data_IF_267439695771
#
_entry.id   IF_267439695771
#
_cell.length_a   1.000
_cell.length_b   1.000
_cell.length_c   1.000
_cell.angle_alpha   90.00
_cell.angle_beta   90.00
_cell.angle_gamma   90.00
#
_symmetry.space_group_name_H-M   'P 1'
#
loop_
_entity.id
_entity.type
_entity.pdbx_description
1 polymer ?
#
# COMPACT_ATOMS: atom_id res chain seq x y z
N UNK A 1 -13.58 -7.23 -19.91
CA UNK A 1 -13.92 -6.55 -17.67
C UNK A 1 -12.63 -5.84 -18.03
N UNK A 2 -10.92 -5.55 -18.19
CA UNK A 2 -10.72 -4.33 -18.15
C UNK A 2 -10.85 -2.88 -18.11
N UNK A 3 -12.18 -2.89 -18.93
CA UNK A 3 -12.79 -1.04 -19.31
C UNK A 3 -13.25 -1.18 -18.23
N UNK A 4 -13.88 -2.51 -17.27
CA UNK A 4 -15.51 -2.39 -16.08
C UNK A 4 -13.77 -2.10 -15.16
N UNK A 5 -12.87 -2.75 -14.80
CA UNK A 5 -12.26 -1.77 -13.85
C UNK A 5 -11.46 -0.75 -14.13
N UNK A 6 -11.50 -0.21 -15.18
CA UNK A 6 -11.02 1.14 -15.36
C UNK A 6 -12.21 1.86 -15.03
N UNK A 7 -13.46 1.54 -15.46
CA UNK A 7 -14.79 2.66 -14.59
C UNK A 7 -14.63 2.35 -13.00
N UNK A 8 -14.25 1.35 -12.53
CA UNK A 8 -14.28 1.29 -11.29
C UNK A 8 -13.19 2.41 -10.54
N UNK A 9 -12.29 2.28 -11.15
CA UNK A 9 -10.72 3.26 -10.73
C UNK A 9 -11.73 4.79 -10.98
N UNK A 10 -12.70 4.90 -11.92
CA UNK A 10 -12.73 6.31 -12.03
C UNK A 10 -13.78 6.57 -10.92
N UNK A 11 -14.45 6.14 -11.20
CA UNK A 11 -15.52 5.82 -9.64
C UNK A 11 -14.88 6.12 -8.24
N UNK A 12 -14.13 5.39 -8.15
CA UNK A 12 -12.98 5.68 -6.72
C UNK A 12 -12.57 7.03 -6.75
N UNK A 13 -12.16 7.57 -8.33
CA UNK A 13 -11.46 9.05 -7.96
C UNK A 13 -12.81 9.71 -7.62
N UNK A 14 -13.95 9.52 -8.43
CA UNK A 14 -15.08 10.39 -7.50
C UNK A 14 -15.40 10.62 -6.59
N UNK A 15 -15.22 9.09 -5.88
CA UNK A 15 -15.56 9.27 -4.22
C UNK A 15 -14.38 9.78 -3.58
N UNK A 16 -13.38 9.78 -3.96
CA UNK A 16 -12.11 10.30 -3.76
C UNK A 16 -12.21 11.97 -3.17
N UNK A 17 -12.85 12.56 -4.36
CA UNK A 17 -12.94 13.98 -4.56
C UNK A 17 -14.03 14.28 -3.79
N UNK A 18 -14.61 13.62 -4.17
CA UNK A 18 -16.10 14.13 -2.33
C UNK A 18 -16.00 13.57 -1.31
N UNK A 19 -14.91 13.43 -0.70
CA UNK A 19 -14.48 13.00 0.47
C UNK A 19 -13.15 13.97 1.08
N UNK A 20 -12.47 14.60 0.03
CA UNK A 20 -11.46 15.06 -0.08
C UNK A 20 -9.90 14.36 0.45
N UNK A 21 -10.32 12.88 -0.17
CA UNK A 21 -9.18 11.85 -0.21
C UNK A 21 -7.98 12.35 -0.86
N UNK A 22 -6.75 11.98 -0.51
CA UNK A 22 -5.79 11.90 -1.61
C UNK A 22 -5.07 11.48 -2.56
N UNK A 23 -5.68 10.38 -2.34
CA UNK A 23 -4.94 9.12 -3.09
C UNK A 23 -6.42 8.13 -2.96
N UNK A 24 -6.08 7.62 -4.22
CA UNK A 24 -6.77 5.90 -4.66
C UNK A 24 -5.75 4.63 -4.49
N UNK A 25 -5.78 3.65 -4.18
CA UNK A 25 -5.30 2.18 -3.88
C UNK A 25 -5.68 1.96 -5.04
N UNK A 26 -4.70 1.66 -6.00
CA UNK A 26 -5.02 0.40 -7.40
C UNK A 26 -3.69 -1.12 -6.90
N UNK A 27 -4.31 -2.40 -6.79
CA UNK A 27 -3.74 -3.31 -7.29
C UNK A 27 -4.25 -3.56 -8.45
N UNK A 28 -3.11 -3.70 -9.34
CA UNK A 28 -3.64 -3.76 -10.89
C UNK A 28 -3.65 -5.57 -11.28
N UNK A 29 -3.97 -5.91 -10.40
CA UNK A 29 -4.62 -7.60 -10.97
C UNK A 29 -5.67 -8.11 -9.99
N UNK A 30 -6.13 -9.16 -9.61
CA UNK A 30 -6.72 -9.87 -9.01
C UNK A 30 -6.28 -10.21 -7.41
N UNK A 31 -6.74 -9.81 -6.90
CA UNK A 31 -6.51 -10.38 -5.40
C UNK A 31 -6.72 -11.66 -5.07
N UNK A 32 -6.08 -12.31 -4.63
CA UNK A 32 -6.35 -13.70 -3.91
C UNK A 32 -6.54 -14.84 -5.11
N UNK A 33 -5.84 -14.56 -6.13
CA UNK A 33 -5.62 -14.86 -7.71
C UNK A 33 -4.23 -14.74 -7.58
N UNK A 34 -2.91 -15.70 -7.34
CA UNK A 34 -1.52 -15.60 -7.49
C UNK A 34 -1.47 -16.03 -9.05
N UNK A 35 -2.21 -16.84 -9.78
CA UNK A 35 -2.12 -16.50 -11.34
C UNK A 35 -1.72 -15.70 -12.44
N UNK A 36 -1.16 -16.11 -13.26
CA UNK A 36 -0.87 -15.05 -14.13
C UNK A 36 -2.12 -15.42 -15.13
N UNK A 37 -2.80 -14.19 -16.25
CA UNK A 37 -3.64 -15.03 -16.60
C UNK A 37 -3.51 -15.21 -17.93
N UNK A 38 -2.16 -14.71 -18.72
CA UNK A 38 -1.60 -15.35 -20.21
C UNK A 38 -0.21 -14.95 -19.97
N UNK A 39 0.08 -14.19 -19.58
CA UNK A 39 1.87 -14.78 -19.46
C UNK A 39 2.39 -13.17 -18.77
N UNK A 40 3.23 -13.23 -17.85
CA UNK A 40 3.37 -11.64 -16.70
C UNK A 40 3.66 -10.83 -17.20
N UNK A 41 4.85 -11.17 -18.58
CA UNK A 41 4.73 -9.62 -19.71
C UNK A 41 3.37 -9.09 -20.05
N UNK A 42 2.52 -10.06 -20.52
CA UNK A 42 1.30 -9.33 -21.46
C UNK A 42 0.28 -8.85 -20.61
N UNK A 43 0.27 -9.50 -19.30
CA UNK A 43 -0.44 -9.11 -18.22
C UNK A 43 -0.08 -7.74 -17.69
N UNK A 44 1.03 -7.35 -17.47
CA UNK A 44 2.35 -6.27 -17.08
C UNK A 44 1.49 -4.80 -18.45
N UNK A 45 1.79 -5.22 -19.56
CA UNK A 45 1.21 -4.39 -20.27
C UNK A 45 0.22 -4.53 -20.29
N UNK A 46 -0.79 -5.17 -20.25
CA UNK A 46 -2.62 -4.66 -20.39
C UNK A 46 -2.73 -3.65 -19.12
N UNK A 47 -2.23 -4.06 -17.82
CA UNK A 47 -2.38 -3.63 -16.80
C UNK A 47 -1.50 -1.77 -16.55
N UNK A 48 -0.65 -1.81 -17.44
CA UNK A 48 -0.01 -0.80 -17.73
C UNK A 48 -0.87 0.44 -18.63
N UNK A 49 -1.18 0.25 -19.73
CA UNK A 49 -2.30 0.24 -20.50
C UNK A 49 -3.92 0.51 -19.83
N UNK A 50 -4.37 0.04 -19.11
CA UNK A 50 -5.32 0.15 -17.83
C UNK A 50 -5.19 1.55 -16.93
N UNK A 51 -4.33 1.44 -16.75
CA UNK A 51 -3.69 1.92 -15.83
C UNK A 51 -3.71 3.70 -15.74
N UNK A 52 -3.03 3.33 -17.71
CA UNK A 52 -2.73 5.25 -18.56
C UNK A 52 -4.20 5.71 -18.05
N UNK A 53 -5.07 4.58 -18.68
CA UNK A 53 -6.81 5.63 -19.35
C UNK A 53 -7.33 5.86 -18.03
N UNK A 54 -6.69 5.24 -16.76
CA UNK A 54 -7.59 5.50 -15.43
C UNK A 54 -6.37 6.86 -14.74
N UNK A 55 -5.17 6.70 -14.90
CA UNK A 55 -4.08 8.36 -14.48
C UNK A 55 -4.97 9.11 -14.77
N UNK A 56 -5.14 9.24 -16.46
CA UNK A 56 -5.52 10.73 -17.20
C UNK A 56 -6.72 11.69 -16.81
N UNK A 57 -7.86 10.59 -16.47
CA UNK A 57 -8.82 10.65 -15.38
C UNK A 57 -8.45 10.97 -14.18
N UNK A 58 -7.24 10.32 -13.25
CA UNK A 58 -7.36 11.04 -11.71
C UNK A 58 -6.60 12.21 -11.75
N UNK A 59 -5.59 12.57 -12.95
CA UNK A 59 -4.56 13.81 -12.93
C UNK A 59 -5.69 14.59 -13.15
N UNK A 60 -6.68 14.84 -14.16
CA UNK A 60 -7.74 15.96 -13.98
C UNK A 60 -8.40 16.08 -12.95
N UNK A 61 -8.72 15.06 -12.22
CA UNK A 61 -9.41 15.40 -10.80
C UNK A 61 -8.40 15.45 -9.36
N UNK A 62 -6.84 15.63 -9.75
CA UNK A 62 -5.81 16.09 -9.02
C UNK A 62 -6.22 15.06 -7.87
N UNK A 63 -6.12 13.49 -8.16
CA UNK A 63 -6.30 12.59 -7.07
C UNK A 63 -5.04 11.66 -7.69
N UNK A 64 -3.98 11.10 -6.67
CA UNK A 64 -2.89 10.38 -6.90
C UNK A 64 -3.62 8.86 -6.78
N UNK A 65 -3.22 8.04 -8.00
CA UNK A 65 -2.99 6.25 -8.21
C UNK A 65 -1.75 5.75 -7.45
N UNK A 66 -2.28 4.97 -6.52
CA UNK A 66 -1.17 4.88 -5.68
C UNK A 66 -1.18 2.74 -5.95
N UNK A 67 -0.18 3.00 -6.54
CA UNK A 67 0.03 1.22 -6.95
C UNK A 67 0.70 0.53 -5.72
N UNK A 68 -0.24 -0.11 -5.18
CA UNK A 68 -0.22 -0.99 -3.97
C UNK A 68 0.82 -2.95 -4.25
N UNK A 69 2.23 -2.47 -4.24
CA UNK A 69 2.74 -4.24 -4.12
C UNK A 69 1.87 -5.51 -3.27
N UNK A 70 1.66 -6.28 -3.21
CA UNK A 70 1.12 -7.47 -2.82
C UNK A 70 1.69 -8.24 -3.12
N UNK A 71 1.46 -9.68 -1.75
CA UNK A 71 2.76 -10.57 -1.52
C UNK A 71 2.36 -11.62 -2.89
N UNK A 72 2.96 -12.45 -2.79
CA UNK A 72 3.01 -13.41 -3.86
C UNK A 72 2.45 -14.62 -3.62
N UNK A 73 1.64 -14.70 -2.44
CA UNK A 73 0.65 -15.74 -2.21
C UNK A 73 -0.48 -15.33 -2.48
N UNK A 74 -1.04 -13.59 -2.62
CA UNK A 74 -2.37 -12.98 -2.99
C UNK A 74 -2.07 -12.47 -4.36
N UNK A 75 -1.26 -12.41 -5.06
CA UNK A 75 -0.92 -11.59 -6.60
C UNK A 75 -0.07 -12.23 -6.96
N UNK A 76 0.00 -12.15 -8.58
CA UNK A 76 1.24 -12.74 -9.40
C UNK A 76 1.96 -11.59 -10.62
N UNK A 77 1.18 -10.27 -10.14
CA UNK A 77 1.74 -9.74 -10.84
C UNK A 77 2.66 -8.58 -10.20
N UNK A 78 2.55 -7.80 -9.51
CA UNK A 78 3.19 -6.61 -8.44
C UNK A 78 3.65 -6.71 -7.91
N UNK A 79 4.78 -7.85 -6.87
CA UNK A 79 4.99 -7.85 -5.48
C UNK A 79 5.98 -7.36 -4.69
N UNK A 80 6.76 -6.40 -5.42
CA UNK A 80 7.97 -5.44 -4.72
C UNK A 80 7.87 -3.89 -5.05
N UNK A 81 8.29 -3.49 -4.40
CA UNK A 81 8.61 -1.54 -4.29
C UNK A 81 9.02 -1.82 -5.58
N UNK A 82 10.01 -2.26 -6.19
CA UNK A 82 10.53 -2.19 -7.55
C UNK A 82 9.78 -2.62 -9.16
N UNK A 83 8.63 -3.79 -8.53
CA UNK A 83 7.59 -4.11 -9.74
C UNK A 83 7.12 -2.79 -9.72
N UNK A 84 6.34 -2.14 -8.43
CA UNK A 84 5.85 -0.63 -8.71
C UNK A 84 5.86 0.23 -9.06
N UNK A 85 7.64 0.49 -8.39
CA UNK A 85 8.29 1.95 -9.63
C UNK A 85 8.18 1.49 -11.01
N UNK A 86 8.69 0.36 -11.65
CA UNK A 86 8.89 -0.03 -12.95
C UNK A 86 7.71 0.04 -13.38
N UNK A 87 6.34 -0.54 -12.99
CA UNK A 87 5.21 -0.18 -13.38
C UNK A 87 4.86 1.11 -13.77
N UNK A 88 5.11 2.17 -12.08
CA UNK A 88 4.57 3.57 -12.41
C UNK A 88 5.37 4.28 -13.19
N UNK A 89 6.68 3.89 -13.54
CA UNK A 89 7.03 4.76 -14.49
C UNK A 89 6.77 4.73 -16.10
N UNK A 90 6.80 3.48 -16.21
CA UNK A 90 5.90 3.26 -17.57
C UNK A 90 4.88 3.23 -17.52
N UNK A 91 3.94 3.84 -16.52
CA UNK A 91 2.53 4.80 -17.18
C UNK A 91 2.41 6.00 -17.18
N UNK A 92 3.84 6.70 -17.00
CA UNK A 92 4.36 8.04 -17.29
C UNK A 92 3.09 8.76 -16.96
N UNK A 93 2.74 9.39 -15.52
CA UNK A 93 1.95 10.03 -15.02
C UNK A 93 1.99 10.36 -14.20
N UNK A 94 2.11 11.83 -14.05
CA UNK A 94 2.65 12.20 -12.37
C UNK A 94 1.69 12.36 -11.58
N UNK A 95 0.45 11.44 -12.02
CA UNK A 95 -0.70 11.22 -10.46
C UNK A 95 -0.47 10.10 -10.22
N UNK A 96 0.48 9.10 -11.25
CA UNK A 96 0.49 7.77 -11.11
C UNK A 96 1.47 7.27 -9.87
N UNK A 97 1.66 6.90 -8.76
CA UNK A 97 2.60 7.10 -7.70
C UNK A 97 2.64 5.38 -6.92
N UNK A 98 3.66 4.74 -5.96
CA UNK A 98 3.27 4.29 -5.37
C UNK A 98 3.51 4.02 -4.16
N UNK A 99 2.82 2.78 -2.78
CA UNK A 99 2.28 2.88 -1.63
C UNK A 99 3.54 1.51 -1.43
N UNK A 100 3.48 1.20 0.12
CA UNK A 100 3.82 -0.08 0.28
C UNK A 100 2.38 -0.48 1.70
N UNK A 101 2.92 -1.67 1.95
CA UNK A 101 2.03 -2.42 2.83
C UNK A 101 3.23 -3.09 4.17
N UNK A 102 3.68 -2.58 5.01
CA UNK A 102 4.35 -3.23 6.04
C UNK A 102 4.63 -5.31 5.84
N UNK A 103 3.18 -5.36 6.07
CA UNK A 103 3.10 -7.05 6.45
C UNK A 103 3.35 -7.41 4.91
N UNK A 104 3.19 -6.88 3.86
CA UNK A 104 3.54 -7.51 2.31
C UNK A 104 4.93 -6.90 2.03
N UNK A 105 5.33 -6.03 2.48
CA UNK A 105 6.48 -5.77 2.46
C UNK A 105 7.81 -6.68 3.10
N UNK A 106 7.55 -7.34 4.15
CA UNK A 106 7.96 -8.20 4.99
C UNK A 106 8.58 -9.77 4.62
N UNK A 107 7.51 -10.04 3.84
CA UNK A 107 7.65 -10.95 2.63
C UNK A 107 8.92 -10.92 1.36
N UNK A 108 8.51 -9.77 0.69
CA UNK A 108 9.02 -10.06 -0.32
C UNK A 108 10.27 -8.95 -0.65
N UNK A 109 10.17 -8.13 0.62
CA UNK A 109 11.71 -7.15 0.44
C UNK A 109 13.12 -7.60 0.90
N UNK A 110 13.32 -8.39 0.30
CA UNK A 110 14.54 -9.21 1.21
C UNK A 110 15.76 -8.74 1.34
N UNK A 111 15.75 -7.28 1.19
CA UNK A 111 17.00 -6.64 1.37
C UNK A 111 16.42 -5.80 2.44
N UNK A 112 15.32 -5.25 3.03
CA UNK A 112 14.65 -5.13 4.46
C UNK A 112 13.59 -3.91 4.01
N UNK A 113 12.36 -3.61 4.84
CA UNK A 113 11.71 -2.72 4.04
C UNK A 113 12.22 -1.29 4.63
N UNK A 114 13.11 -0.96 5.38
CA UNK A 114 14.00 0.16 5.36
C UNK A 114 14.65 0.59 3.86
N UNK A 115 15.21 -0.15 3.54
CA UNK A 115 15.99 -0.22 2.43
C UNK A 115 15.06 0.01 1.03
N UNK A 116 13.54 -0.67 0.85
CA UNK A 116 12.95 -0.60 -0.27
C UNK A 116 12.36 1.17 -0.16
N UNK A 117 12.00 1.43 1.51
CA UNK A 117 11.50 2.81 1.26
C UNK A 117 12.91 3.66 0.65
N UNK A 118 14.00 3.36 0.96
CA UNK A 118 14.89 4.36 0.53
C UNK A 118 15.00 4.52 -0.85
N UNK A 119 14.82 3.27 -1.52
CA UNK A 119 14.89 2.92 -3.33
C UNK A 119 13.84 3.70 -3.42
N UNK A 120 12.48 3.63 -3.24
CA UNK A 120 12.09 4.36 -4.01
C UNK A 120 11.72 6.25 -3.75
N UNK A 121 12.44 6.26 -2.37
CA UNK A 121 12.16 8.07 -2.19
C UNK A 121 10.69 8.96 -2.13
N UNK A 122 10.61 9.45 -2.07
CA UNK A 122 9.78 10.29 -1.24
C UNK A 122 9.26 11.01 -2.32
N UNK A 123 9.37 11.18 -3.34
CA UNK A 123 8.34 11.71 -5.05
C UNK A 123 7.59 10.63 -5.36
N UNK A 124 8.20 8.89 -5.15
CA UNK A 124 7.14 7.73 -5.61
C UNK A 124 6.48 7.22 -4.39
N UNK A 125 7.30 7.61 -3.32
CA UNK A 125 6.49 6.49 -2.11
C UNK A 125 5.26 7.54 -1.63
N UNK A 126 4.37 7.24 -1.72
CA UNK A 126 3.10 8.29 -1.28
C UNK A 126 2.35 7.83 -0.31
N UNK A 127 2.10 6.68 0.03
CA UNK A 127 0.84 5.96 1.26
C UNK A 127 2.20 4.83 1.91
N UNK A 128 1.38 4.60 3.38
CA UNK A 128 2.24 3.38 3.65
C UNK A 128 0.96 2.96 4.73
N UNK A 129 0.55 1.66 4.68
CA UNK A 129 0.07 0.56 5.20
C UNK A 129 0.66 -0.06 6.13
N UNK A 130 0.32 0.11 7.67
CA UNK A 130 1.03 -0.43 8.71
C UNK A 130 0.55 -1.46 9.41
N UNK A 131 0.67 -2.71 9.18
CA UNK A 131 0.37 -3.68 10.63
C UNK A 131 1.78 -4.53 10.43
N UNK A 132 2.15 -4.99 12.00
CA UNK A 132 3.27 -5.95 12.32
C UNK A 132 3.33 -7.34 11.61
N UNK A 133 4.53 -7.79 11.48
CA UNK A 133 4.86 -8.77 10.83
C UNK A 133 3.69 -10.38 11.05
N UNK A 134 2.60 -10.31 12.15
CA UNK A 134 1.78 -10.63 11.92
C UNK A 134 0.60 -10.40 11.01
N UNK A 135 0.36 -9.11 10.99
CA UNK A 135 -0.99 -8.47 10.20
C UNK A 135 -1.35 -8.32 11.66
N UNK A 136 -1.07 -8.26 12.66
CA UNK A 136 -1.38 -7.30 13.75
C UNK A 136 -1.51 -6.04 14.18
N UNK A 137 -1.24 -5.38 15.13
CA UNK A 137 -1.55 -4.05 15.49
C UNK A 137 0.05 -3.56 15.24
N UNK A 138 0.64 -2.62 14.98
CA UNK A 138 2.10 -2.28 15.20
C UNK A 138 2.41 -2.66 16.77
N UNK A 139 3.69 -3.47 16.74
CA UNK A 139 3.69 -3.46 18.40
C UNK A 139 3.84 -4.46 18.79
N UNK A 140 3.21 -5.73 18.39
CA UNK A 140 2.22 -7.20 18.92
C UNK A 140 3.24 -8.06 17.78
N UNK A 141 4.42 -7.87 17.16
CA UNK A 141 5.25 -8.69 16.47
C UNK A 141 6.73 -8.39 16.60
N UNK A 142 7.39 -8.30 15.61
CA UNK A 142 9.06 -7.82 15.31
C UNK A 142 9.27 -7.06 14.28
N UNK A 143 8.53 -6.92 13.84
CA UNK A 143 8.60 -5.59 12.51
C UNK A 143 9.83 -4.56 13.06
N UNK A 144 10.99 -3.77 12.33
CA UNK A 144 11.98 -2.79 12.63
C UNK A 144 11.73 -1.72 12.63
N UNK A 145 10.25 -1.47 13.31
CA UNK A 145 9.61 -0.06 13.48
C UNK A 145 10.59 1.11 13.14
N UNK A 146 11.30 1.34 14.08
CA UNK A 146 12.88 2.13 14.31
C UNK A 146 13.17 2.00 12.96
N UNK A 147 13.78 1.40 12.25
CA UNK A 147 14.28 1.24 11.08
C UNK A 147 13.61 2.15 10.05
N UNK A 148 12.41 1.24 9.24
CA UNK A 148 11.20 2.04 8.99
C UNK A 148 11.11 3.25 9.34
N UNK A 149 10.37 4.05 10.45
CA UNK A 149 10.79 5.53 10.60
C UNK A 149 11.66 6.05 9.96
N UNK A 150 13.05 5.63 10.59
CA UNK A 150 14.34 6.36 9.88
C UNK A 150 14.58 6.38 8.46
N UNK A 151 13.80 5.37 7.63
CA UNK A 151 13.95 5.32 6.41
C UNK A 151 12.75 6.36 5.78
N UNK A 152 11.24 6.46 6.59
CA UNK A 152 10.57 7.50 6.14
C UNK A 152 11.18 8.87 6.22
N UNK A 153 12.03 9.36 7.55
CA UNK A 153 12.74 10.50 7.59
C UNK A 153 13.56 10.49 6.47
N UNK A 154 14.39 9.54 6.09
CA UNK A 154 15.80 9.89 4.88
C UNK A 154 15.03 10.35 3.75
N UNK A 155 14.10 9.77 3.38
CA UNK A 155 13.56 10.10 2.07
C UNK A 155 12.64 11.47 2.12
N UNK A 156 12.41 12.07 3.66
CA UNK A 156 11.48 13.36 3.79
C UNK A 156 9.68 13.10 3.29
N UNK A 157 9.53 12.08 4.04
CA UNK A 157 8.18 11.17 3.51
C UNK A 157 6.99 12.44 4.10
N UNK A 158 6.46 13.10 2.87
CA UNK A 158 5.13 13.67 3.36
C UNK A 158 4.00 12.67 2.70
N UNK A 159 3.86 11.07 3.03
CA UNK A 159 3.04 10.81 2.24
C UNK A 159 2.03 10.11 3.29
N UNK A 160 0.67 9.54 2.97
CA UNK A 160 -0.36 9.36 4.15
C UNK A 160 0.15 7.80 4.99
N UNK A 161 -0.35 7.78 6.03
CA UNK A 161 0.13 6.64 6.82
C UNK A 161 -1.24 5.86 7.23
N UNK A 162 -1.95 4.50 6.81
CA UNK A 162 -3.30 4.12 7.63
C UNK A 162 -2.92 2.60 8.18
N UNK A 163 -3.51 2.73 9.68
CA UNK A 163 -3.04 0.98 9.95
C UNK A 163 -3.96 0.60 9.35
N UNK A 164 -3.59 -1.00 9.27
CA UNK A 164 -4.31 -2.01 8.63
C UNK A 164 -4.34 -3.39 9.57
N UNK A 165 -4.11 -4.12 10.87
CA UNK A 165 -3.90 -4.58 11.36
C UNK A 165 -5.33 -5.92 11.39
N UNK A 166 -4.83 -6.67 11.49
CA UNK A 166 -6.38 -7.73 11.69
C UNK A 166 -5.84 -8.67 13.31
N UNK A 167 -6.78 -8.87 13.92
CA UNK A 167 -6.74 -9.87 15.38
C UNK A 167 -6.10 -11.12 14.71
N UNK A 168 -5.54 -11.60 15.61
CA UNK A 168 -4.77 -12.79 15.12
C UNK A 168 -5.06 -13.72 14.88
N UNK A 169 -5.27 -14.47 14.01
CA UNK A 169 -6.11 -15.97 13.08
C UNK A 169 -7.22 -15.30 12.28
N UNK A 170 -7.24 -14.04 12.46
CA UNK A 170 -8.84 -12.98 11.20
C UNK A 170 -8.06 -12.97 9.93
N UNK A 171 -9.00 -12.71 8.63
CA UNK A 171 -8.36 -12.85 7.48
C UNK A 171 -9.60 -11.02 7.29
N UNK A 172 -9.32 -10.21 6.65
CA UNK A 172 -10.48 -8.93 5.97
C UNK A 172 -11.30 -9.59 5.81
N UNK A 173 -11.60 -10.80 5.61
CA UNK A 173 -13.39 -11.00 5.55
C UNK A 173 -14.37 -10.72 6.01
N UNK A 174 -13.51 -11.62 7.78
CA UNK A 174 -14.02 -11.28 8.88
C UNK A 174 -14.33 -10.15 9.45
N UNK A 175 -13.39 -8.92 8.93
CA UNK A 175 -14.11 -7.33 9.50
C UNK A 175 -14.87 -7.21 8.64
N UNK A 176 -15.03 -7.21 7.16
CA UNK A 176 -16.01 -7.01 6.54
C UNK A 176 -17.40 -7.47 6.67
N UNK A 177 -17.48 -8.84 7.68
CA UNK A 177 -18.83 -9.33 7.95
C UNK A 177 -18.53 -9.02 9.60
N UNK A 178 -18.45 -8.22 9.97
CA UNK A 178 -18.53 -7.87 11.28
C UNK A 178 -18.10 -8.76 12.38
N UNK A 179 -17.64 -10.13 12.30
CA UNK A 179 -17.46 -10.84 13.18
C UNK A 179 -16.13 -10.95 14.21
N UNK A 180 -15.38 -9.63 14.22
CA UNK A 180 -14.79 -9.18 14.43
C UNK A 180 -15.45 -7.87 15.81
N UNK A 181 -15.47 -8.04 16.90
CA UNK A 181 -16.24 -7.05 17.97
C UNK A 181 -15.49 -5.65 17.81
N UNK A 182 -16.42 -4.82 17.65
CA UNK A 182 -15.30 -3.00 17.58
C UNK A 182 -14.58 -2.86 18.69
N UNK A 183 -14.89 -3.12 20.17
CA UNK A 183 -14.19 -3.10 20.90
C UNK A 183 -12.62 -3.66 21.00
N UNK A 184 -12.61 -4.60 20.27
CA UNK A 184 -11.46 -5.23 20.03
C UNK A 184 -10.69 -4.57 18.61
N UNK A 185 -10.99 -3.96 17.80
CA UNK A 185 -10.67 -3.49 16.69
C UNK A 185 -10.03 -2.25 17.37
N UNK A 186 -10.69 -1.44 18.10
CA UNK A 186 -10.71 -0.07 18.72
C UNK A 186 -9.73 -0.14 19.43
N UNK A 187 -9.56 -1.55 20.45
CA UNK A 187 -8.42 -1.29 21.18
C UNK A 187 -7.20 -1.86 20.31
N UNK A 188 -6.90 -2.56 20.09
CA UNK A 188 -5.62 -2.83 18.73
C UNK A 188 -5.42 -1.55 17.90
N UNK A 189 -6.31 -1.07 17.56
CA UNK A 189 -5.77 0.54 16.84
C UNK A 189 -5.20 1.11 17.91
N UNK A 190 -5.92 1.03 18.71
CA UNK A 190 -5.37 2.08 19.46
C UNK A 190 -4.02 1.92 20.21
N UNK A 191 -3.41 0.66 20.43
CA UNK A 191 -2.24 0.15 21.02
C UNK A 191 -1.56 0.46 19.85
N UNK A 192 -1.92 0.12 18.19
CA UNK A 192 -0.61 0.60 17.59
C UNK A 192 -0.41 1.61 17.11
N UNK A 193 -1.32 2.29 17.73
CA UNK A 193 -1.33 4.19 17.09
C UNK A 193 -0.27 4.54 18.44
N UNK A 194 -0.45 4.64 19.79
CA UNK A 194 0.23 4.95 20.58
C UNK A 194 1.67 4.20 20.67
N UNK A 195 2.18 3.07 20.24
CA UNK A 195 3.03 2.12 20.29
C UNK A 195 3.65 3.00 18.85
N UNK A 196 3.53 3.35 17.90
CA UNK A 196 4.12 3.96 16.29
C UNK A 196 4.26 5.41 16.98
N UNK A 197 3.55 6.20 17.54
CA UNK A 197 3.99 7.61 17.87
C UNK A 197 5.52 7.68 18.67
N UNK A 198 5.13 6.54 20.16
CA UNK A 198 6.60 6.73 20.99
C UNK A 198 7.93 6.19 20.28
N UNK A 199 7.71 5.37 18.83
CA UNK A 199 9.11 5.11 18.18
C UNK A 199 9.07 5.82 17.82
N UNK A 200 8.23 6.52 17.17
CA UNK A 200 8.77 7.91 16.22
C UNK A 200 9.05 9.36 17.26
N UNK A 201 8.86 9.20 18.31
CA UNK A 201 9.44 10.16 19.29
C UNK A 201 10.72 9.74 19.88
N UNK A 202 10.97 8.61 19.72
CA UNK A 202 12.34 8.38 20.00
C UNK A 202 13.24 8.25 19.00
N UNK A 203 12.76 8.07 17.87
CA UNK A 203 13.28 7.97 16.31
C UNK A 203 14.27 9.59 16.33
N UNK A 204 13.12 10.33 16.08
CA UNK A 204 13.35 11.64 16.10
C UNK A 204 14.14 12.31 17.28
N UNK A 205 14.28 12.12 18.17
CA UNK A 205 14.61 12.30 19.31
C UNK A 205 16.38 12.12 19.14
N UNK A 206 16.53 11.04 18.25
CA UNK A 206 17.89 10.46 17.84
C UNK A 206 18.92 10.96 16.89
N UNK A 207 17.68 12.05 15.85
CA UNK A 207 18.17 12.23 14.96
C UNK A 207 18.76 14.36 15.22
#
# INVERSE_FOLDING_TARGET
EREKAIDYVKACVDLAVETGARSVLVVPSLVGQPEVLTSKEEDIQRAIESLQKAAGYAEENKIILTIEPINRYEVGLVNSIDDALAMAKEVDNPYVRIMGDTFHMQIEEGDGIPNAIRRAGGYWFQHLHVADNTRQAPGLGNMPWREIIRALHDIDYEGGISCEPLPKGKAPYDARSGNIPKEQLDRDLKLGLEFLRREQEIVLGML
#
